data_IF_145212568139
#
_entry.id   IF_145212568139
#
_cell.length_a   1.000
_cell.length_b   1.000
_cell.length_c   1.000
_cell.angle_alpha   90.00
_cell.angle_beta   90.00
_cell.angle_gamma   90.00
#
_symmetry.space_group_name_H-M   'P 1'
#
loop_
_entity.id
_entity.type
_entity.pdbx_description
1 polymer ?
#
# COMPACT_ATOMS: atom_id res chain seq x y z
N UNK A 1 -8.46 9.38 30.43
CA UNK A 1 -7.49 9.48 29.79
C UNK A 1 -7.09 10.92 28.99
N UNK A 2 -5.41 11.07 29.06
CA UNK A 2 -5.75 12.41 27.98
C UNK A 2 -5.73 12.27 26.54
N UNK A 3 -6.18 13.73 26.18
CA UNK A 3 -6.48 13.35 24.58
C UNK A 3 -5.08 13.21 23.82
N UNK A 4 -4.29 13.38 24.22
CA UNK A 4 -3.03 13.62 23.35
C UNK A 4 -2.59 11.85 23.32
N UNK A 5 -2.74 11.16 24.78
CA UNK A 5 -2.39 10.12 24.74
C UNK A 5 -3.15 8.60 23.59
N UNK A 6 -4.38 9.56 23.15
CA UNK A 6 -5.57 8.89 22.90
C UNK A 6 -5.16 9.01 21.43
N UNK A 7 -4.51 10.15 21.13
CA UNK A 7 -3.97 10.42 19.61
C UNK A 7 -3.09 9.66 19.20
N UNK A 8 -1.73 9.74 19.92
CA UNK A 8 -0.68 8.61 19.77
C UNK A 8 -1.25 7.39 20.08
N UNK A 9 -1.81 6.53 20.72
CA UNK A 9 -2.49 5.47 20.81
C UNK A 9 -2.75 5.00 19.50
N UNK A 10 -4.23 5.88 18.36
CA UNK A 10 -4.43 5.75 17.42
C UNK A 10 -3.38 5.65 16.36
N UNK A 11 -2.38 6.68 16.32
CA UNK A 11 -1.35 6.74 15.49
C UNK A 11 -0.48 5.21 15.75
N UNK A 12 0.03 4.93 16.72
CA UNK A 12 0.61 3.63 16.75
C UNK A 12 0.07 2.79 15.98
N UNK A 13 -1.63 2.16 16.52
CA UNK A 13 -2.10 1.25 16.01
C UNK A 13 -1.85 1.16 14.60
N UNK A 14 -2.24 2.40 13.74
CA UNK A 14 -2.27 2.44 12.73
C UNK A 14 -0.66 1.79 11.82
N UNK A 15 0.03 2.57 12.69
CA UNK A 15 2.03 1.71 12.27
C UNK A 15 1.67 0.36 12.64
N UNK A 16 1.82 -0.23 13.51
CA UNK A 16 1.59 -1.47 13.74
C UNK A 16 1.04 -2.13 12.66
N UNK A 17 -0.54 -1.85 12.59
CA UNK A 17 -1.00 -2.60 11.32
C UNK A 17 -0.86 -2.91 9.81
N UNK A 18 -0.58 -1.63 9.67
CA UNK A 18 -0.08 -0.85 8.74
C UNK A 18 1.99 -2.13 8.15
N UNK A 19 2.41 -2.02 9.32
CA UNK A 19 4.02 -2.64 9.07
C UNK A 19 3.44 -4.61 9.09
N UNK A 20 2.11 -4.59 10.05
CA UNK A 20 2.05 -6.36 9.40
C UNK A 20 1.76 -6.18 8.61
N UNK A 21 0.94 -5.69 7.82
CA UNK A 21 0.62 -5.71 6.22
C UNK A 21 1.81 -5.84 5.22
N UNK A 22 3.02 -4.91 5.57
CA UNK A 22 3.92 -4.90 4.89
C UNK A 22 4.81 -6.03 5.12
N UNK A 23 4.86 -6.75 6.28
CA UNK A 23 5.54 -7.95 5.81
C UNK A 23 4.62 -9.06 5.48
N UNK A 24 3.77 -9.33 5.36
CA UNK A 24 2.92 -10.11 4.99
C UNK A 24 2.70 -9.70 3.32
N UNK A 25 2.53 -8.23 3.23
CA UNK A 25 2.77 -8.65 1.08
C UNK A 25 4.47 -8.62 1.24
N UNK A 26 5.15 -8.78 1.64
CA UNK A 26 6.50 -8.76 1.00
C UNK A 26 7.17 -10.55 0.95
N UNK A 27 6.07 -11.19 2.12
CA UNK A 27 6.20 -12.75 1.86
C UNK A 27 5.20 -12.98 0.35
N UNK A 28 3.98 -12.38 0.55
CA UNK A 28 3.07 -12.77 -0.96
C UNK A 28 3.93 -11.82 -2.17
N UNK A 29 4.98 -10.80 -1.91
CA UNK A 29 5.03 -10.57 -3.60
C UNK A 29 6.06 -11.48 -3.80
N UNK A 30 6.94 -11.95 -2.82
CA UNK A 30 7.76 -13.10 -3.13
C UNK A 30 6.93 -14.40 -4.18
N UNK A 31 6.09 -14.89 -3.77
CA UNK A 31 5.00 -15.72 -4.29
C UNK A 31 4.99 -15.55 -5.52
N UNK A 32 4.13 -14.32 -5.54
CA UNK A 32 3.99 -13.78 -7.10
C UNK A 32 5.32 -13.79 -8.25
N UNK A 33 6.63 -13.30 -7.11
CA UNK A 33 7.61 -13.35 -8.17
C UNK A 33 7.92 -14.77 -8.43
N UNK A 34 7.61 -15.63 -7.69
CA UNK A 34 7.72 -17.32 -8.25
C UNK A 34 6.84 -17.85 -9.31
N UNK A 35 6.19 -16.67 -9.53
CA UNK A 35 4.81 -17.08 -10.61
C UNK A 35 5.02 -16.76 -11.85
N UNK A 36 5.30 -15.44 -11.79
CA UNK A 36 6.47 -14.43 -13.06
C UNK A 36 7.43 -15.29 -13.42
N UNK A 37 8.68 -15.60 -12.82
CA UNK A 37 9.31 -16.42 -13.29
C UNK A 37 9.52 -17.99 -13.86
N UNK A 38 7.88 -18.03 -13.94
CA UNK A 38 7.51 -19.26 -15.15
C UNK A 38 6.94 -19.11 -16.31
N UNK A 39 7.03 -17.90 -16.42
CA UNK A 39 6.49 -17.30 -17.65
C UNK A 39 7.37 -16.31 -18.29
N UNK A 40 8.18 -16.40 -19.56
CA UNK A 40 8.91 -15.81 -20.40
C UNK A 40 7.98 -14.34 -21.25
N UNK A 41 7.05 -14.40 -21.53
CA UNK A 41 6.45 -13.57 -21.59
C UNK A 41 5.65 -12.25 -20.50
N UNK A 42 6.20 -11.27 -20.61
CA UNK A 42 5.50 -10.42 -19.64
C UNK A 42 3.81 -10.04 -19.15
N UNK A 43 3.25 -9.90 -20.61
CA UNK A 43 1.87 -9.82 -20.41
C UNK A 43 1.08 -11.26 -20.06
N UNK A 44 1.59 -12.56 -20.26
CA UNK A 44 0.82 -13.41 -19.69
C UNK A 44 1.55 -14.04 -18.55
N UNK A 45 2.93 -13.39 -17.61
CA UNK A 45 3.35 -13.49 -16.28
C UNK A 45 1.87 -12.79 -15.66
N UNK A 46 1.84 -11.49 -15.80
CA UNK A 46 1.28 -10.81 -15.41
C UNK A 46 -0.33 -10.97 -15.48
N UNK A 47 -1.04 -11.56 -15.94
CA UNK A 47 -2.21 -12.41 -15.93
C UNK A 47 -2.28 -13.62 -15.32
N UNK A 48 -1.41 -14.14 -14.96
CA UNK A 48 -1.26 -15.26 -13.91
C UNK A 48 -0.27 -14.56 -12.68
N UNK A 49 -0.30 -13.93 -12.74
CA UNK A 49 -0.05 -12.99 -11.01
C UNK A 49 -1.74 -12.10 -10.75
N UNK A 50 -2.28 -11.79 -11.48
CA UNK A 50 -3.47 -11.60 -11.38
C UNK A 50 -4.72 -12.44 -11.08
N UNK A 51 -4.58 -13.71 -11.56
CA UNK A 51 -5.19 -14.51 -11.02
C UNK A 51 -5.17 -15.57 -10.09
N UNK A 52 -3.92 -15.09 -9.34
CA UNK A 52 -3.77 -15.57 -8.11
C UNK A 52 -5.26 -15.44 -6.99
N UNK A 53 -5.64 -16.67 -6.17
CA UNK A 53 -6.63 -16.50 -5.84
C UNK A 53 -6.57 -15.23 -4.44
N UNK A 54 -5.39 -14.89 -3.87
CA UNK A 54 -5.27 -14.05 -2.91
C UNK A 54 -4.97 -12.66 -3.41
N UNK A 55 -4.84 -12.11 -5.00
CA UNK A 55 -4.30 -11.22 -5.56
C UNK A 55 -5.50 -10.13 -5.11
N UNK A 56 -6.61 -10.43 -5.33
CA UNK A 56 -7.62 -9.18 -5.18
C UNK A 56 -7.63 -8.83 -3.43
N UNK A 57 -7.49 -10.33 -2.41
CA UNK A 57 -7.51 -9.76 -1.24
C UNK A 57 -5.85 -8.21 -1.20
N UNK A 58 -5.08 -9.15 -1.63
CA UNK A 58 -3.70 -7.65 -0.80
C UNK A 58 -3.67 -6.77 -1.59
N UNK A 59 -4.58 -6.82 -3.02
CA UNK A 59 -4.68 -5.10 -3.55
C UNK A 59 -5.37 -4.36 -3.03
N UNK A 60 -6.74 -5.16 -2.45
CA UNK A 60 -7.46 -4.16 -1.55
C UNK A 60 -7.29 -3.78 -0.28
N UNK A 61 -6.50 -4.74 0.28
CA UNK A 61 -5.73 -4.26 1.80
C UNK A 61 -4.94 -2.85 1.25
N UNK A 62 -4.10 -3.04 -0.04
CA UNK A 62 -2.96 -2.14 -0.12
C UNK A 62 -3.94 -0.84 -0.19
N UNK A 63 -4.65 -0.94 -0.78
CA UNK A 63 -5.81 0.22 -0.94
C UNK A 63 -5.78 0.95 -0.29
N UNK A 64 -6.45 -0.21 0.62
CA UNK A 64 -7.02 0.30 2.07
C UNK A 64 -6.26 1.28 2.76
N UNK A 65 -5.10 0.52 3.33
CA UNK A 65 -3.86 1.12 3.83
C UNK A 65 -3.23 2.34 3.62
N UNK A 66 -3.00 2.75 2.13
CA UNK A 66 -2.53 3.92 1.76
C UNK A 66 -4.01 4.85 1.82
N UNK A 67 -5.05 4.53 1.84
CA UNK A 67 -6.33 5.28 2.18
C UNK A 67 -6.12 5.82 4.16
N UNK A 68 -5.82 4.83 4.59
CA UNK A 68 -5.69 5.02 6.15
C UNK A 68 -4.74 5.65 6.65
N UNK A 69 -3.06 6.06 6.00
CA UNK A 69 -2.09 6.71 6.21
C UNK A 69 -2.50 8.05 5.83
N UNK A 70 -3.48 8.29 4.51
CA UNK A 70 -4.24 9.58 4.73
C UNK A 70 -4.58 10.29 4.81
N UNK A 71 -5.65 9.54 5.62
CA UNK A 71 -7.12 9.77 6.40
C UNK A 71 -6.03 10.43 7.80
N UNK A 72 -5.19 9.35 8.49
CA UNK A 72 -4.69 9.79 9.75
C UNK A 72 -3.66 10.93 9.46
N UNK A 73 -2.45 11.40 8.19
CA UNK A 73 -2.18 12.24 8.59
C UNK A 73 -2.97 13.67 8.57
N UNK A 74 -4.23 13.68 7.67
CA UNK A 74 -5.19 14.91 7.76
C UNK A 74 -5.47 14.81 8.61
N UNK A 75 -6.13 13.93 9.68
CA UNK A 75 -6.23 13.96 11.05
C UNK A 75 -5.12 14.97 11.73
N UNK A 76 -3.95 14.48 12.01
CA UNK A 76 -3.02 14.64 12.81
C UNK A 76 -3.17 16.19 12.46
N UNK A 77 -2.92 16.90 11.11
CA UNK A 77 -3.18 18.11 10.91
C UNK A 77 -4.27 18.75 11.86
N UNK A 78 -5.26 18.23 11.80
CA UNK A 78 -6.40 19.01 12.49
C UNK A 78 -6.33 18.68 14.13
N UNK A 79 -5.48 18.07 14.67
CA UNK A 79 -4.87 17.95 15.83
C UNK A 79 -4.40 18.88 16.58
N UNK A 80 -3.81 19.70 15.38
CA UNK A 80 -2.56 21.13 16.05
C UNK A 80 -2.67 21.68 16.97
N UNK A 81 -4.12 21.67 17.44
CA UNK A 81 -4.01 22.73 18.70
C UNK A 81 -3.96 21.97 19.92
N UNK A 82 -4.31 20.17 19.46
CA UNK A 82 -4.20 19.70 20.83
C UNK A 82 -2.71 19.06 21.18
N UNK A 83 -2.25 18.95 20.22
CA UNK A 83 -0.92 18.31 20.36
C UNK A 83 0.70 19.06 19.94
N UNK A 84 0.44 20.20 19.22
CA UNK A 84 1.15 20.96 19.08
C UNK A 84 1.47 20.81 17.51
N UNK A 85 2.15 21.83 17.26
CA UNK A 85 2.54 22.02 15.91
C UNK A 85 3.92 20.60 15.29
N UNK A 86 4.71 21.24 16.56
CA UNK A 86 6.05 20.55 16.69
C UNK A 86 5.63 18.58 16.48
N UNK A 87 4.76 18.62 17.45
CA UNK A 87 4.15 16.80 17.48
C UNK A 87 3.77 16.31 16.10
N UNK A 88 2.56 17.26 15.34
CA UNK A 88 1.98 16.92 14.44
C UNK A 88 2.91 16.80 13.24
N UNK A 89 4.38 17.55 12.89
CA UNK A 89 5.11 17.83 12.05
C UNK A 89 5.54 16.53 12.31
N UNK A 90 6.17 15.74 13.42
CA UNK A 90 6.72 14.42 13.74
C UNK A 90 6.23 13.37 12.91
N UNK A 91 4.60 13.40 13.76
CA UNK A 91 3.93 11.98 13.43
C UNK A 91 3.44 12.23 11.85
N UNK A 92 3.12 13.42 10.90
CA UNK A 92 3.15 13.75 9.63
C UNK A 92 4.06 12.94 9.00
N UNK A 93 5.19 13.55 9.06
CA UNK A 93 6.58 12.74 8.74
C UNK A 93 6.84 11.07 8.60
N UNK A 94 6.61 10.68 9.87
CA UNK A 94 6.53 9.41 10.02
C UNK A 94 5.41 8.52 9.38
N UNK A 95 4.24 9.07 9.12
CA UNK A 95 3.13 8.33 8.17
C UNK A 95 3.14 8.28 6.89
N UNK A 96 4.11 9.38 6.78
CA UNK A 96 4.67 9.77 5.16
C UNK A 96 5.54 8.56 4.83
N UNK A 97 6.88 8.71 5.97
CA UNK A 97 7.63 7.65 5.60
C UNK A 97 6.99 5.51 5.63
N UNK A 98 6.28 5.99 6.45
CA UNK A 98 5.85 4.58 5.80
C UNK A 98 5.15 3.93 4.91
N UNK A 99 4.38 5.23 4.27
CA UNK A 99 3.46 5.48 3.23
C UNK A 99 4.21 5.19 2.02
N UNK A 100 5.44 5.78 1.87
CA UNK A 100 6.80 5.36 0.90
C UNK A 100 6.72 4.56 1.04
N UNK A 101 7.18 3.53 1.96
CA UNK A 101 7.81 1.97 1.99
C UNK A 101 6.58 1.15 1.96
N UNK A 102 5.81 1.75 2.07
CA UNK A 102 4.34 0.95 1.46
C UNK A 102 4.06 0.92 -0.03
N UNK A 103 3.87 1.96 -0.30
CA UNK A 103 3.94 2.12 -1.77
C UNK A 103 5.17 1.24 -2.63
N UNK A 104 6.48 1.19 -2.01
CA UNK A 104 7.88 0.72 -3.19
C UNK A 104 7.20 -0.68 -3.17
N UNK A 105 7.08 -1.62 -1.85
CA UNK A 105 6.51 -3.04 -1.65
C UNK A 105 5.38 -3.28 -2.35
N UNK A 106 4.40 -2.41 -2.49
CA UNK A 106 3.39 -2.27 -3.20
C UNK A 106 3.02 -2.18 -4.51
N UNK A 107 3.53 -1.28 -5.13
CA UNK A 107 4.02 -1.31 -6.54
C UNK A 107 4.28 -2.44 -6.89
N UNK A 108 5.34 -3.87 -6.70
CA UNK A 108 5.84 -5.08 -7.61
C UNK A 108 5.81 -6.20 -6.59
N UNK A 109 4.98 -7.28 -6.68
CA UNK A 109 4.74 -7.30 -8.34
C UNK A 109 3.18 -7.02 -8.68
N UNK A 110 2.66 -6.32 -8.04
CA UNK A 110 1.02 -5.96 -7.91
C UNK A 110 1.07 -4.79 -8.85
N UNK A 111 1.29 -3.30 -8.44
CA UNK A 111 0.85 -2.75 -9.63
C UNK A 111 1.38 -2.59 -10.93
N UNK A 112 2.35 -3.32 -11.11
CA UNK A 112 2.95 -3.18 -12.02
C UNK A 112 2.66 -4.68 -13.27
N UNK A 113 1.88 -5.43 -12.59
CA UNK A 113 1.07 -6.69 -13.40
C UNK A 113 -0.04 -5.73 -13.53
N UNK A 114 -0.82 -4.98 -12.67
CA UNK A 114 -1.97 -4.24 -13.12
C UNK A 114 -1.78 -3.64 -14.61
N UNK A 115 -0.69 -2.83 -14.73
CA UNK A 115 -0.19 -1.83 -15.36
C UNK A 115 0.32 -2.54 -16.95
N UNK A 116 0.43 -3.87 -16.81
CA UNK A 116 0.99 -4.57 -17.97
C UNK A 116 -0.42 -4.79 -18.32
N UNK A 117 -1.06 -5.54 -17.53
CA UNK A 117 -2.70 -5.92 -18.35
C UNK A 117 -3.47 -5.06 -19.48
N UNK A 118 -3.23 -3.42 -17.96
CA UNK A 118 -4.55 -2.46 -18.19
C UNK A 118 -3.38 -1.66 -20.09
N UNK A 119 -1.97 -1.21 -19.51
CA UNK A 119 -1.30 -1.13 -20.69
C UNK A 119 -1.76 -2.07 -22.16
N UNK A 120 -1.45 -3.09 -22.08
CA UNK A 120 -1.90 -3.89 -23.43
C UNK A 120 -3.13 -3.99 -23.49
N UNK A 121 -4.10 -3.87 -22.60
CA UNK A 121 -5.51 -3.80 -23.39
C UNK A 121 -5.84 -2.28 -23.75
N UNK A 122 -5.33 -1.32 -23.56
CA UNK A 122 -5.16 -0.06 -24.21
C UNK A 122 -4.79 -0.01 -25.49
N UNK A 123 -3.72 -0.87 -25.62
CA UNK A 123 -3.19 -0.47 -26.77
C UNK A 123 -4.08 -1.50 -28.18
N UNK A 124 -4.25 -2.95 -27.18
CA UNK A 124 -4.89 -3.83 -28.34
C UNK A 124 -6.48 -3.41 -28.59
N UNK A 125 -7.17 -2.38 -28.04
CA UNK A 125 -8.56 -1.56 -27.81
C UNK A 125 -8.46 -0.16 -29.17
N UNK A 126 -7.41 0.44 -29.18
CA UNK A 126 -6.66 1.40 -29.87
C UNK A 126 -6.45 0.88 -30.98
N UNK A 127 -6.21 -0.53 -31.39
CA UNK A 127 -6.04 -0.79 -32.78
C UNK A 127 -7.13 -1.60 -33.26
N UNK A 128 -7.79 -2.19 -32.46
CA UNK A 128 -9.24 -2.71 -32.98
C UNK A 128 -10.25 -1.25 -33.34
#
# INVERSE_FOLDING_TARGET
MNQQKIIYTKNIAVYITTIIYILLLHFYNHRLYQIQSRYSEKLYAAIKVMEDPDFIIYFGLGLFFIMLLIYSSIKRVREIEIIGIKNVVILVILNIIVLIILLIVYSKPILTSIAIVFGFGSVFLNVV
#
